data_IF_520039033614
#
_entry.id   IF_520039033614
#
_cell.length_a   1.000
_cell.length_b   1.000
_cell.length_c   1.000
_cell.angle_alpha   90.00
_cell.angle_beta   90.00
_cell.angle_gamma   90.00
#
_symmetry.space_group_name_H-M   'P 1'
#
loop_
_entity.id
_entity.type
_entity.pdbx_description
1 polymer ?
#
# COMPACT_ATOMS: atom_id res chain seq x y z
N UNK A 1 15.55 52.29 -9.48
CA UNK A 1 14.71 51.37 -8.95
C UNK A 1 15.67 50.32 -8.74
N UNK A 2 16.31 49.95 -7.43
CA UNK A 2 17.09 49.06 -7.06
C UNK A 2 17.42 47.68 -7.81
N UNK A 3 18.26 47.47 -7.83
CA UNK A 3 18.46 46.07 -8.84
C UNK A 3 18.48 44.72 -7.58
N UNK A 4 18.61 45.15 -6.46
CA UNK A 4 18.65 44.00 -5.25
C UNK A 4 16.83 44.04 -5.29
N UNK A 5 16.39 44.66 -5.57
CA UNK A 5 14.61 44.82 -5.39
C UNK A 5 14.17 43.90 -6.44
N UNK A 6 14.49 44.16 -7.99
CA UNK A 6 14.34 43.35 -9.02
C UNK A 6 14.86 41.67 -9.00
N UNK A 7 15.30 41.19 -8.17
CA UNK A 7 16.60 40.05 -8.29
C UNK A 7 15.68 39.38 -6.99
N UNK A 8 14.82 39.96 -5.55
CA UNK A 8 14.37 39.56 -4.89
C UNK A 8 12.97 39.07 -4.97
N UNK A 9 12.62 39.99 -5.93
CA UNK A 9 10.77 39.97 -7.09
C UNK A 9 10.93 39.18 -7.59
N UNK A 10 12.31 38.67 -8.55
CA UNK A 10 12.30 37.48 -9.70
C UNK A 10 12.60 36.08 -8.81
N UNK A 11 13.34 36.00 -7.76
CA UNK A 11 13.46 35.19 -7.08
C UNK A 11 11.56 34.42 -5.85
N UNK A 12 11.24 35.34 -5.71
CA UNK A 12 10.15 35.08 -5.16
C UNK A 12 8.80 34.86 -5.72
N UNK A 13 9.28 35.33 -7.42
CA UNK A 13 8.20 34.98 -8.46
C UNK A 13 8.55 33.25 -8.33
N UNK A 14 9.99 33.26 -8.58
CA UNK A 14 10.45 31.43 -9.01
C UNK A 14 10.04 30.57 -8.34
N UNK A 15 10.28 30.64 -6.67
CA UNK A 15 8.92 30.20 -5.99
C UNK A 15 7.89 29.79 -5.95
N UNK A 16 6.95 30.84 -6.38
CA UNK A 16 5.60 31.25 -6.10
C UNK A 16 5.31 30.36 -7.57
N UNK A 17 6.00 29.69 -8.67
CA UNK A 17 5.70 28.68 -10.29
C UNK A 17 6.07 27.58 -9.49
N UNK A 18 6.59 26.94 -8.70
CA UNK A 18 6.98 25.51 -8.13
C UNK A 18 5.31 25.07 -7.34
N UNK A 19 4.93 25.76 -6.74
CA UNK A 19 3.42 25.79 -6.07
C UNK A 19 2.34 25.07 -6.98
N UNK A 20 2.15 25.49 -8.20
CA UNK A 20 1.70 25.34 -8.92
C UNK A 20 1.66 24.20 -10.42
N UNK A 21 1.07 22.88 -10.11
CA UNK A 21 1.16 21.54 -10.73
C UNK A 21 0.37 20.84 -10.03
N UNK A 22 -0.31 20.84 -9.29
CA UNK A 22 -1.00 19.56 -9.25
C UNK A 22 -1.95 19.74 -9.71
N UNK A 23 -2.06 18.64 -11.07
CA UNK A 23 -2.77 18.15 -12.14
C UNK A 23 -4.13 17.74 -11.30
N UNK A 24 -5.49 17.92 -11.45
CA UNK A 24 -6.53 17.66 -10.96
C UNK A 24 -6.54 16.11 -11.09
N UNK A 25 -5.58 15.43 -11.94
CA UNK A 25 -5.73 13.62 -11.65
C UNK A 25 -4.91 13.08 -10.66
N UNK A 26 -5.07 12.18 -10.02
CA UNK A 26 -4.20 11.01 -9.45
C UNK A 26 -3.13 10.90 -9.94
N UNK A 27 -1.80 10.97 -9.99
CA UNK A 27 -0.84 10.56 -10.67
C UNK A 27 -0.13 10.37 -10.28
N UNK A 28 -0.12 9.38 -8.66
CA UNK A 28 0.42 8.89 -7.63
C UNK A 28 0.25 7.05 -8.01
N UNK A 29 1.39 6.89 -8.76
CA UNK A 29 1.30 5.23 -9.09
C UNK A 29 1.81 4.11 -7.45
N UNK A 30 0.99 3.42 -7.64
CA UNK A 30 0.82 2.13 -6.39
C UNK A 30 2.62 1.93 -6.12
N UNK A 31 3.04 2.37 -6.91
CA UNK A 31 4.85 1.64 -5.83
C UNK A 31 6.00 2.02 -6.57
N UNK A 32 5.79 4.20 -6.41
CA UNK A 32 6.69 4.76 -6.88
C UNK A 32 6.85 5.71 -5.54
N UNK A 33 8.13 6.07 -5.05
CA UNK A 33 8.39 7.06 -4.38
C UNK A 33 7.37 7.98 -3.80
N UNK A 34 6.76 8.27 -4.81
CA UNK A 34 5.80 9.75 -4.49
C UNK A 34 4.36 8.90 -3.72
N UNK A 35 4.01 7.98 -4.52
CA UNK A 35 3.09 6.82 -4.38
C UNK A 35 3.15 6.40 -2.59
N UNK A 36 4.04 6.01 -2.20
CA UNK A 36 4.67 5.26 -1.30
C UNK A 36 4.92 6.24 -0.08
N UNK A 37 5.02 7.77 -0.54
CA UNK A 37 5.19 8.75 -0.14
C UNK A 37 3.49 9.47 0.56
N UNK A 38 2.82 9.38 -0.49
CA UNK A 38 1.48 9.49 -0.53
C UNK A 38 0.74 8.77 0.82
N UNK A 39 0.97 7.18 0.85
CA UNK A 39 0.20 6.40 1.58
C UNK A 39 1.28 6.58 3.37
N UNK A 40 1.93 7.09 3.42
CA UNK A 40 2.83 7.22 4.56
C UNK A 40 2.20 8.72 4.96
N UNK A 41 2.11 9.61 4.47
CA UNK A 41 1.70 11.05 4.27
C UNK A 41 -0.09 10.71 5.62
N UNK A 42 -0.98 10.18 4.36
CA UNK A 42 -2.10 10.09 4.66
C UNK A 42 -2.27 8.80 6.00
N UNK A 43 -1.57 8.05 6.21
CA UNK A 43 -1.43 7.45 7.19
C UNK A 43 -1.41 8.03 8.51
N UNK A 44 -0.16 8.66 8.85
CA UNK A 44 0.30 9.82 9.78
C UNK A 44 -0.86 10.82 10.14
N UNK A 45 -1.29 10.91 9.05
CA UNK A 45 -2.42 12.12 8.75
C UNK A 45 -3.57 11.79 10.09
N UNK A 46 -4.12 10.60 9.91
CA UNK A 46 -5.10 10.12 9.87
C UNK A 46 -5.10 9.45 11.10
N UNK A 47 -4.29 8.46 11.49
CA UNK A 47 -3.67 7.80 12.61
C UNK A 47 -3.09 8.08 13.22
N UNK A 48 -3.51 8.25 14.99
CA UNK A 48 -2.32 8.66 16.03
C UNK A 48 -1.40 7.79 16.25
N UNK A 49 0.15 7.68 15.48
CA UNK A 49 0.90 6.44 16.07
C UNK A 49 1.21 6.98 17.25
N UNK A 50 1.18 7.30 17.82
CA UNK A 50 1.75 7.60 19.79
C UNK A 50 0.47 6.93 20.60
N UNK A 51 -0.34 7.08 20.17
CA UNK A 51 -1.55 6.01 20.83
C UNK A 51 -1.99 4.84 20.41
N UNK A 52 -1.86 4.85 18.68
CA UNK A 52 -2.41 3.45 18.40
C UNK A 52 -0.56 2.62 17.62
N UNK A 53 -0.84 1.43 17.19
CA UNK A 53 -0.32 0.31 16.80
C UNK A 53 -0.57 -0.03 15.15
N UNK A 54 -0.43 0.24 14.61
CA UNK A 54 -0.65 -0.04 13.05
C UNK A 54 -0.26 -1.48 12.82
N UNK A 55 -1.42 -2.43 12.44
CA UNK A 55 -0.55 -4.08 12.17
C UNK A 55 -1.02 -4.53 10.98
N UNK A 56 -1.59 -3.43 10.09
CA UNK A 56 -2.33 -3.50 8.67
C UNK A 56 -2.43 -1.99 7.76
N UNK A 57 -1.20 -2.32 6.81
CA UNK A 57 -1.75 -0.83 5.90
C UNK A 57 -1.38 -1.80 4.29
N UNK A 58 -2.96 -1.33 3.55
CA UNK A 58 -3.10 -1.86 2.22
C UNK A 58 -3.65 -1.18 1.50
N UNK A 59 -2.69 -0.86 0.31
CA UNK A 59 -3.28 0.20 -0.53
C UNK A 59 -3.71 -0.72 -1.85
N UNK A 60 -4.51 -0.04 -2.59
CA UNK A 60 -5.16 -0.78 -4.16
C UNK A 60 -4.50 0.53 -4.86
N UNK A 61 -4.75 0.01 -6.57
CA UNK A 61 -5.61 0.58 -7.74
C UNK A 61 -6.75 0.98 -8.03
N UNK A 62 -7.10 1.32 -8.69
CA UNK A 62 -8.47 1.97 -9.33
C UNK A 62 -8.79 0.75 -10.03
N UNK A 63 -10.07 0.52 -9.66
CA UNK A 63 -10.99 -0.58 -9.70
C UNK A 63 -11.71 -0.55 -11.31
N UNK A 64 -12.14 0.93 -11.35
CA UNK A 64 -13.25 1.21 -12.25
C UNK A 64 -12.66 1.72 -13.87
N UNK A 65 -12.23 2.76 -13.72
CA UNK A 65 -12.00 4.02 -14.87
C UNK A 65 -10.41 3.84 -15.16
N UNK A 66 -9.49 3.62 -14.20
CA UNK A 66 -8.36 3.61 -14.36
C UNK A 66 -7.75 2.37 -13.96
N UNK A 67 -8.49 0.87 -14.16
CA UNK A 67 -8.31 -0.12 -13.70
C UNK A 67 -6.64 -0.87 -15.02
N UNK A 68 -5.83 -1.49 -14.31
CA UNK A 68 -4.67 -1.54 -14.66
C UNK A 68 -3.62 -0.34 -15.59
N UNK A 69 -3.73 0.61 -14.76
CA UNK A 69 -3.22 1.90 -14.40
C UNK A 69 -2.17 2.20 -13.49
N UNK A 70 -2.06 1.54 -13.27
CA UNK A 70 -0.76 1.26 -11.65
C UNK A 70 -1.54 2.73 -10.41
N UNK A 71 -2.67 2.89 -10.54
CA UNK A 71 -2.45 4.31 -10.06
C UNK A 71 -3.11 4.28 -8.48
N UNK A 72 -2.77 4.85 -7.33
CA UNK A 72 -3.03 4.63 -6.08
C UNK A 72 -4.69 4.93 -6.07
N UNK A 73 -5.65 4.58 -5.33
CA UNK A 73 -6.82 4.96 -5.14
C UNK A 73 -7.80 4.89 -4.00
N UNK A 74 -6.98 3.82 -3.19
CA UNK A 74 -7.50 3.37 -1.76
C UNK A 74 -6.62 3.16 -1.14
N UNK A 75 -6.66 3.28 0.35
CA UNK A 75 -6.00 2.96 1.16
C UNK A 75 -6.55 2.41 2.40
N UNK A 76 -6.49 1.53 2.73
CA UNK A 76 -6.81 0.57 4.72
C UNK A 76 -6.06 0.33 5.09
N UNK A 77 -6.62 0.60 6.95
CA UNK A 77 -5.37 0.72 7.85
C UNK A 77 -6.26 0.28 8.72
N UNK A 78 -5.47 -0.86 9.49
CA UNK A 78 -5.80 -1.88 11.07
C UNK A 78 -5.01 -1.64 11.93
N UNK A 79 -5.76 -0.93 13.08
CA UNK A 79 -5.02 -0.24 14.12
C UNK A 79 -5.49 -0.69 15.64
N UNK A 80 -4.77 -0.74 16.29
CA UNK A 80 -5.26 -1.17 17.75
C UNK A 80 -4.98 0.27 18.66
N UNK A 81 -5.81 0.78 19.68
CA UNK A 81 -5.08 1.69 20.78
C UNK A 81 -4.82 1.01 21.99
N UNK A 82 -4.55 1.76 23.12
CA UNK A 82 -4.41 1.55 24.22
C UNK A 82 -5.07 1.17 24.61
N UNK A 83 -6.62 0.54 24.66
CA UNK A 83 -7.63 0.23 25.42
C UNK A 83 -8.21 -0.73 24.88
N UNK A 84 -7.11 -1.58 23.63
CA UNK A 84 -7.32 -2.59 23.44
C UNK A 84 -8.31 -2.26 21.92
N UNK A 85 -8.98 -1.07 21.77
CA UNK A 85 -9.88 -1.72 20.65
C UNK A 85 -9.17 -1.55 18.92
N UNK A 86 -10.10 -1.76 18.41
CA UNK A 86 -9.50 -2.53 17.30
C UNK A 86 -10.03 -1.56 16.00
N UNK A 87 -9.70 -1.06 14.93
CA UNK A 87 -9.95 -0.11 14.30
C UNK A 87 -9.62 -0.03 13.23
N UNK A 88 -10.52 -0.58 11.55
CA UNK A 88 -10.25 -0.39 10.55
C UNK A 88 -10.63 0.80 9.76
N UNK A 89 -9.89 2.01 9.15
CA UNK A 89 -9.89 3.03 8.67
C UNK A 89 -9.06 3.27 6.82
N UNK A 90 -10.67 3.02 6.45
CA UNK A 90 -10.10 3.43 4.54
C UNK A 90 -10.25 4.68 4.05
N UNK A 91 -9.50 5.29 3.25
CA UNK A 91 -9.47 6.80 2.77
C UNK A 91 -9.35 6.01 1.10
N UNK A 92 -10.81 6.84 0.58
CA UNK A 92 -10.79 6.79 -1.02
C UNK A 92 -10.12 7.99 -1.60
N UNK A 93 -9.57 8.15 -2.93
CA UNK A 93 -9.75 9.25 -3.66
C UNK A 93 -11.12 8.76 -4.13
N UNK A 94 -11.16 10.09 -4.67
CA UNK A 94 -12.65 10.65 -4.70
C UNK A 94 -13.08 11.86 -5.40
N UNK A 95 -13.19 12.52 -6.15
CA UNK A 95 -13.15 13.86 -6.83
C UNK A 95 -12.19 14.92 -6.45
N UNK A 96 -11.25 13.99 -6.81
CA UNK A 96 -9.61 14.82 -7.34
C UNK A 96 -8.84 14.83 -5.81
N UNK A 97 -9.36 14.17 -4.54
CA UNK A 97 -8.39 14.11 -3.48
C UNK A 97 -8.87 12.83 -2.60
N UNK A 98 -8.05 12.62 -1.98
CA UNK A 98 -7.94 11.07 -0.69
C UNK A 98 -9.12 11.70 0.44
N UNK A 99 -10.03 10.82 0.52
CA UNK A 99 -11.32 11.31 1.66
C UNK A 99 -11.13 9.93 2.74
N UNK A 100 -11.44 10.39 4.03
CA UNK A 100 -11.13 9.16 4.93
C UNK A 100 -12.38 8.75 5.07
N UNK A 101 -12.93 7.79 5.50
CA UNK A 101 -14.24 7.16 5.91
C UNK A 101 -13.92 7.73 7.55
N UNK A 102 -15.12 7.32 8.25
CA UNK A 102 -14.91 7.03 9.46
C UNK A 102 -14.68 5.71 9.98
N UNK A 103 -13.93 5.89 10.93
CA UNK A 103 -12.93 4.51 11.24
C UNK A 103 -14.17 3.72 11.92
N UNK A 104 -14.01 2.56 11.37
CA UNK A 104 -14.69 1.33 12.08
C UNK A 104 -14.01 0.59 12.69
N UNK A 105 -14.95 0.64 14.10
CA UNK A 105 -14.28 0.06 15.29
C UNK A 105 -14.99 -1.80 15.56
N UNK A 106 -14.21 -2.30 15.63
CA UNK A 106 -14.27 -3.72 15.82
C UNK A 106 -15.53 -4.08 16.66
N UNK A 107 -16.27 -4.99 16.33
CA UNK A 107 -17.07 -5.09 17.71
C UNK A 107 -16.88 -5.63 18.94
N UNK A 108 -15.41 -6.59 18.88
CA UNK A 108 -15.03 -6.91 20.47
C UNK A 108 -13.56 -6.21 20.40
N UNK A 109 -13.07 -6.57 21.42
CA UNK A 109 -11.59 -6.82 21.64
C UNK A 109 -10.84 -7.63 21.02
N UNK A 110 -10.46 -8.06 20.17
CA UNK A 110 -9.88 -9.21 19.36
C UNK A 110 -8.39 -9.61 19.46
N UNK A 111 -7.52 -7.94 19.65
CA UNK A 111 -6.61 -8.41 19.69
C UNK A 111 -5.60 -7.17 20.79
N UNK A 112 -4.08 -7.67 21.63
CA UNK A 112 -3.77 -7.21 22.48
C UNK A 112 -2.68 -6.02 21.87
N UNK A 113 -3.10 -4.55 22.39
CA UNK A 113 -2.02 -3.41 22.50
C UNK A 113 -0.76 -3.89 22.70
N UNK A 114 -0.74 -4.57 24.05
CA UNK A 114 0.47 -4.85 25.20
C UNK A 114 1.41 -5.50 23.73
N UNK A 115 0.94 -6.35 23.32
CA UNK A 115 1.98 -7.27 22.99
C UNK A 115 1.87 -7.66 21.48
N UNK A 116 1.10 -6.77 20.49
CA UNK A 116 1.33 -6.80 19.47
C UNK A 116 2.02 -5.28 18.94
N UNK A 117 2.62 -5.77 17.72
CA UNK A 117 4.00 -5.05 17.35
C UNK A 117 3.46 -4.54 16.26
N UNK A 118 4.33 -3.20 15.99
CA UNK A 118 3.55 -2.09 15.13
C UNK A 118 4.08 -1.72 13.88
N UNK A 119 3.78 -1.90 12.93
CA UNK A 119 4.71 -1.93 11.61
C UNK A 119 5.26 -0.21 11.94
N UNK A 120 6.39 0.01 11.24
CA UNK A 120 6.91 0.87 11.17
C UNK A 120 7.14 1.69 10.11
N UNK A 121 6.08 2.95 10.14
CA UNK A 121 5.94 4.11 8.95
C UNK A 121 6.96 4.45 7.76
N UNK A 122 7.85 5.21 8.55
CA UNK A 122 8.73 5.37 8.36
C UNK A 122 9.84 4.77 7.95
N UNK A 123 10.36 3.18 8.46
CA UNK A 123 10.33 2.38 7.67
C UNK A 123 10.18 1.97 6.24
N UNK A 124 8.92 2.24 5.48
CA UNK A 124 8.54 1.82 4.19
C UNK A 124 9.37 2.33 3.44
N UNK A 125 9.83 1.34 2.23
CA UNK A 125 10.89 1.73 1.46
C UNK A 125 10.02 1.28 0.16
N UNK A 126 10.11 1.99 -0.93
CA UNK A 126 9.86 2.12 -1.86
C UNK A 126 10.59 1.44 -3.33
N UNK A 127 12.27 1.04 -2.96
CA UNK A 127 12.70 0.33 -3.56
C UNK A 127 12.43 -0.95 -2.98
N UNK A 128 12.23 -1.39 -2.32
CA UNK A 128 12.02 -3.06 -1.35
C UNK A 128 10.78 -2.83 -2.25
N UNK A 129 9.69 -2.39 -1.94
CA UNK A 129 8.23 -2.36 -2.70
C UNK A 129 8.60 -3.05 -4.14
N UNK A 130 9.02 -1.61 -4.99
CA UNK A 130 9.67 -2.12 -6.31
C UNK A 130 10.11 -3.12 -6.71
N UNK A 131 11.35 -3.92 -5.86
CA UNK A 131 12.13 -5.18 -5.94
C UNK A 131 11.24 -6.41 -5.95
N UNK A 132 10.01 -6.34 -4.69
CA UNK A 132 9.08 -6.94 -4.43
C UNK A 132 8.47 -7.59 -5.63
N UNK A 133 7.66 -6.57 -6.40
CA UNK A 133 6.90 -6.53 -7.50
C UNK A 133 7.50 -7.05 -8.89
N UNK A 134 8.82 -6.44 -8.78
CA UNK A 134 10.16 -6.50 -10.12
C UNK A 134 9.82 -8.48 -9.89
N UNK A 135 10.61 -8.79 -8.43
CA UNK A 135 10.40 -9.92 -8.39
C UNK A 135 9.31 -11.07 -8.77
N UNK A 136 7.96 -10.91 -8.11
CA UNK A 136 6.84 -11.26 -8.59
C UNK A 136 6.62 -11.21 -10.40
N UNK A 137 6.71 -10.16 -11.02
CA UNK A 137 6.33 -9.69 -12.03
C UNK A 137 7.14 -9.82 -13.20
N UNK A 138 8.23 -9.99 -12.85
CA UNK A 138 9.59 -9.82 -14.09
C UNK A 138 9.89 -11.33 -14.03
N UNK A 139 9.51 -12.61 -13.91
CA UNK A 139 10.03 -13.43 -14.93
C UNK A 139 10.89 -14.46 -14.07
N UNK A 140 11.42 -14.78 -12.76
CA UNK A 140 11.40 -15.67 -11.95
C UNK A 140 10.21 -16.97 -11.63
N UNK A 141 9.49 -16.48 -11.00
CA UNK A 141 8.22 -17.12 -10.64
C UNK A 141 7.07 -18.03 -11.71
N UNK A 142 7.09 -17.56 -12.48
CA UNK A 142 5.61 -17.65 -13.68
C UNK A 142 6.86 -18.21 -15.17
N UNK A 143 8.08 -18.72 -15.04
CA UNK A 143 8.95 -18.92 -15.68
C UNK A 143 8.15 -20.05 -16.98
N UNK A 144 7.59 -21.26 -16.60
CA UNK A 144 7.28 -21.64 -17.23
C UNK A 144 6.15 -21.67 -18.34
N UNK A 145 5.20 -20.56 -17.56
CA UNK A 145 4.23 -19.93 -18.44
C UNK A 145 3.73 -18.40 -18.14
N UNK A 146 5.27 -17.69 -17.95
CA UNK A 146 5.10 -16.26 -18.01
C UNK A 146 5.59 -15.68 -19.58
N UNK A 147 6.31 -16.18 -20.56
CA UNK A 147 6.41 -15.82 -21.65
C UNK A 147 5.32 -15.34 -22.34
N UNK A 148 4.41 -16.18 -21.97
CA UNK A 148 2.97 -15.06 -22.56
C UNK A 148 2.19 -14.48 -22.32
N UNK A 149 2.59 -14.19 -20.45
CA UNK A 149 1.94 -13.08 -19.74
C UNK A 149 3.18 -11.41 -19.56
N UNK A 150 2.39 -10.69 -19.90
CA UNK A 150 2.99 -9.46 -19.16
C UNK A 150 2.34 -8.63 -18.55
N UNK A 151 3.13 -8.00 -17.40
CA UNK A 151 2.62 -7.50 -16.03
C UNK A 151 2.23 -6.15 -16.69
N UNK A 152 1.11 -5.85 -16.04
CA UNK A 152 0.34 -4.47 -16.12
C UNK A 152 0.40 -3.38 -15.07
N UNK A 153 -0.35 -3.55 -13.87
CA UNK A 153 -0.72 -3.30 -12.55
C UNK A 153 -0.40 -4.01 -11.21
N UNK A 154 -0.03 -3.16 -10.27
CA UNK A 154 -0.01 -4.16 -8.96
C UNK A 154 -1.61 -3.56 -8.73
N UNK A 155 -2.59 -4.51 -8.52
CA UNK A 155 -3.91 -4.46 -7.75
C UNK A 155 -4.04 -4.04 -6.22
N UNK A 156 -3.23 -4.55 -5.93
CA UNK A 156 -2.94 -4.50 -4.41
C UNK A 156 -1.36 -4.91 -3.89
N UNK A 157 -1.25 -3.63 -2.39
CA UNK A 157 -0.20 -3.83 -1.68
C UNK A 157 0.06 -3.85 -0.35
N UNK A 158 0.16 -4.73 0.72
CA UNK A 158 -0.25 -4.67 1.88
C UNK A 158 1.39 -5.29 2.67
N UNK A 159 1.40 -4.22 3.88
CA UNK A 159 2.32 -5.00 4.95
C UNK A 159 1.33 -5.21 6.07
N UNK A 160 1.63 -6.37 6.60
CA UNK A 160 1.43 -6.94 7.53
C UNK A 160 2.06 -6.97 8.97
N UNK A 161 1.57 -6.98 10.07
CA UNK A 161 2.28 -7.60 10.89
C UNK A 161 0.91 -8.35 11.75
N UNK A 162 1.39 -9.36 12.25
CA UNK A 162 0.15 -10.35 12.69
C UNK A 162 -0.06 -10.04 14.11
N UNK A 163 -1.35 -9.23 14.40
CA UNK A 163 -1.48 -9.32 15.52
C UNK A 163 -1.81 -10.50 16.77
N UNK A 164 -1.16 -9.73 17.68
CA UNK A 164 -1.46 -11.03 19.05
C UNK A 164 -3.04 -11.38 19.89
N UNK A 165 -3.60 -11.90 19.19
CA UNK A 165 -5.12 -12.35 20.12
C UNK A 165 -5.24 -11.98 21.48
N UNK A 166 -6.01 -11.19 21.86
CA UNK A 166 -6.28 -10.76 23.44
C UNK A 166 -6.15 -12.20 24.50
N UNK A 167 -6.94 -13.29 23.70
CA UNK A 167 -6.86 -14.23 24.64
C UNK A 167 -5.71 -15.09 24.54
N UNK A 168 -4.72 -14.81 23.81
CA UNK A 168 -3.14 -15.35 23.83
C UNK A 168 -2.20 -14.49 25.02
N UNK A 169 -2.86 -13.59 25.78
CA UNK A 169 -1.83 -13.12 26.16
C UNK A 169 -0.92 -13.72 27.55
N UNK A 170 -1.96 -14.74 28.29
CA UNK A 170 -0.76 -15.95 28.84
C UNK A 170 -0.59 -16.51 28.29
N UNK A 171 -0.93 -17.09 27.18
CA UNK A 171 0.43 -18.04 26.09
C UNK A 171 1.58 -17.47 25.86
N UNK A 172 0.92 -16.40 25.18
CA UNK A 172 2.34 -15.49 24.74
C UNK A 172 3.92 -15.29 26.08
N UNK A 173 3.69 -14.67 27.52
CA UNK A 173 4.42 -15.11 28.53
C UNK A 173 5.03 -16.34 28.60
N UNK A 174 4.51 -17.74 27.77
CA UNK A 174 5.31 -19.01 27.84
C UNK A 174 6.11 -19.17 26.53
N UNK A 175 5.65 -18.81 25.22
CA UNK A 175 5.52 -19.03 24.11
C UNK A 175 7.15 -18.70 23.77
N UNK A 176 7.87 -19.83 23.49
CA UNK A 176 9.40 -19.49 22.73
C UNK A 176 9.72 -18.69 21.24
N UNK A 177 10.39 -17.99 21.47
CA UNK A 177 11.66 -17.22 20.40
C UNK A 177 10.86 -17.22 19.10
N UNK A 178 10.72 -18.79 18.66
CA UNK A 178 10.26 -18.98 16.94
C UNK A 178 8.82 -18.76 17.23
N UNK A 179 8.07 -19.18 17.77
CA UNK A 179 6.50 -18.93 18.38
C UNK A 179 6.46 -17.35 18.10
N UNK A 180 6.71 -16.72 18.70
CA UNK A 180 7.05 -15.10 18.85
C UNK A 180 7.02 -14.67 17.98
N UNK A 181 7.91 -15.02 17.03
CA UNK A 181 8.76 -14.63 15.66
C UNK A 181 7.94 -14.41 14.67
N UNK A 182 6.79 -15.05 14.64
CA UNK A 182 5.92 -14.87 13.70
C UNK A 182 4.69 -13.71 13.66
N UNK A 183 4.99 -13.23 14.81
CA UNK A 183 4.03 -12.18 15.35
C UNK A 183 4.95 -10.93 15.27
N UNK A 184 6.36 -10.95 14.44
CA UNK A 184 7.09 -9.87 15.25
C UNK A 184 7.24 -9.44 13.26
N UNK A 185 7.23 -10.55 12.56
CA UNK A 185 7.90 -10.29 11.09
C UNK A 185 6.79 -9.89 10.43
N UNK A 186 7.28 -8.73 9.83
CA UNK A 186 6.58 -7.98 8.87
C UNK A 186 6.63 -8.72 7.14
N UNK A 187 5.12 -9.11 7.09
CA UNK A 187 4.81 -9.79 5.81
C UNK A 187 4.28 -8.57 4.84
N UNK A 188 5.14 -8.97 3.69
CA UNK A 188 4.22 -7.92 2.70
C UNK A 188 3.83 -9.31 1.83
N UNK A 189 2.49 -8.73 1.12
CA UNK A 189 1.92 -9.24 0.21
C UNK A 189 1.09 -8.70 -0.63
N UNK A 190 1.05 -8.56 -1.49
CA UNK A 190 0.86 -7.78 -3.18
C UNK A 190 -0.15 -9.26 -4.33
N UNK A 191 -0.54 -8.34 -4.74
CA UNK A 191 -1.58 -8.97 -6.23
C UNK A 191 -1.03 -8.29 -7.65
N UNK A 192 -0.27 -9.20 -7.87
CA UNK A 192 -0.04 -8.54 -9.53
C UNK A 192 -1.20 -9.01 -10.49
N UNK A 193 -1.25 -7.63 -11.57
CA UNK A 193 -2.26 -8.35 -13.03
C UNK A 193 -1.31 -8.51 -14.08
N UNK A 194 -1.87 -9.35 -14.60
CA UNK A 194 -1.01 -9.43 -16.41
C UNK A 194 -2.30 -9.63 -17.02
N UNK A 195 -1.60 -9.73 -18.40
CA UNK A 195 -3.08 -9.64 -19.72
C UNK A 195 -1.86 -11.06 -20.20
N UNK A 196 -2.57 -11.47 -20.85
CA UNK A 196 -2.44 -12.36 -21.71
C UNK A 196 -1.52 -11.63 -23.18
N UNK A 197 -0.56 -11.86 -23.85
CA UNK A 197 -0.01 -11.30 -25.19
C UNK A 197 -0.73 -11.59 -26.01
N UNK A 198 -0.69 -12.41 -26.77
CA UNK A 198 -1.61 -13.00 -27.82
C UNK A 198 -3.29 -13.04 -27.68
N UNK A 199 -3.36 -12.35 -26.45
CA UNK A 199 -5.06 -12.55 -26.52
C UNK A 199 -5.86 -11.57 -27.07
N UNK A 200 -6.99 -11.32 -28.06
CA UNK A 200 -7.65 -10.85 -28.94
C UNK A 200 -8.40 -9.55 -27.58
N UNK A 201 -8.46 -8.40 -27.75
CA UNK A 201 -9.46 -7.53 -26.59
C UNK A 201 -10.83 -7.48 -27.13
N UNK A 202 -11.61 -7.61 -26.79
CA UNK A 202 -13.43 -7.51 -27.23
C UNK A 202 -13.40 -6.48 -27.41
N UNK A 203 -14.14 -5.85 -28.34
CA UNK A 203 -14.64 -4.84 -28.87
C UNK A 203 -16.06 -5.17 -28.71
N UNK A 204 -16.88 -4.18 -27.68
CA UNK A 204 -17.89 -4.26 -27.80
C UNK A 204 -18.41 -2.45 -27.84
N UNK A 205 -19.18 -2.29 -29.07
CA UNK A 205 -19.51 -0.92 -29.17
C UNK A 205 -18.49 0.34 -29.54
N UNK A 206 -18.20 1.02 -28.07
CA UNK A 206 -17.49 2.15 -27.90
C UNK A 206 -16.30 1.26 -26.93
N UNK A 207 -16.90 0.36 -26.19
CA UNK A 207 -15.78 -0.26 -24.92
C UNK A 207 -14.83 -1.27 -25.49
N UNK A 208 -13.52 -0.92 -25.13
CA UNK A 208 -12.49 -2.09 -25.35
C UNK A 208 -12.46 -2.75 -23.75
N UNK A 209 -12.51 -4.28 -23.91
CA UNK A 209 -12.52 -5.23 -23.00
C UNK A 209 -11.26 -5.69 -22.93
N UNK A 210 -10.34 -5.95 -22.12
CA UNK A 210 -9.16 -6.30 -21.70
C UNK A 210 -8.92 -7.29 -20.78
N UNK A 211 -8.83 -8.72 -21.03
CA UNK A 211 -8.79 -9.93 -19.59
C UNK A 211 -7.19 -9.29 -19.42
N UNK A 212 -7.90 -9.85 -18.09
CA UNK A 212 -6.22 -9.75 -17.25
C UNK A 212 -6.36 -10.71 -16.00
N UNK A 213 -5.38 -10.97 -15.59
CA UNK A 213 -4.78 -12.27 -14.39
C UNK A 213 -4.47 -11.75 -13.33
N UNK A 214 -5.41 -12.29 -12.06
CA UNK A 214 -4.02 -11.71 -11.24
C UNK A 214 -4.04 -12.44 -10.19
N UNK A 215 -2.69 -12.76 -10.25
CA UNK A 215 -1.65 -13.47 -8.71
C UNK A 215 -1.17 -12.72 -7.68
N UNK A 216 -1.64 -14.13 -6.60
CA UNK A 216 -1.31 -13.19 -5.11
C UNK A 216 0.66 -13.75 -4.87
N UNK A 217 1.09 -12.67 -4.37
CA UNK A 217 2.29 -12.98 -4.21
C UNK A 217 2.81 -12.60 -2.47
N UNK A 218 3.70 -13.21 -1.54
CA UNK A 218 3.96 -13.13 -0.53
C UNK A 218 5.32 -12.91 -0.24
N UNK A 219 6.38 -12.57 0.77
CA UNK A 219 7.39 -12.32 0.97
C UNK A 219 7.48 -13.69 2.36
N UNK A 220 8.14 -14.73 1.79
CA UNK A 220 8.84 -15.61 2.78
C UNK A 220 9.66 -15.25 4.28
N UNK A 221 10.31 -15.88 5.24
CA UNK A 221 11.24 -15.48 6.18
C UNK A 221 12.63 -15.13 5.52
N UNK A 222 12.78 -15.74 4.66
CA UNK A 222 13.92 -15.01 4.22
C UNK A 222 13.76 -13.67 3.30
N UNK A 223 12.52 -13.06 3.19
CA UNK A 223 11.87 -12.12 2.40
C UNK A 223 12.16 -12.17 0.97
N UNK A 224 12.18 -13.75 0.61
CA UNK A 224 12.14 -14.37 -0.93
C UNK A 224 10.94 -14.26 -1.46
N UNK A 225 10.26 -13.53 -2.66
CA UNK A 225 8.97 -13.40 -3.16
C UNK A 225 8.90 -15.29 -3.64
N UNK A 226 7.13 -15.13 -3.40
CA UNK A 226 7.08 -16.54 -3.53
C UNK A 226 5.14 -16.73 -3.98
N UNK A 227 4.58 -17.17 -4.94
CA UNK A 227 3.37 -17.45 -4.93
C UNK A 227 2.71 -17.86 -3.33
N UNK A 228 1.79 -16.56 -3.36
CA UNK A 228 0.85 -17.36 -2.13
C UNK A 228 -0.46 -18.45 -2.50
N UNK A 229 -0.01 -19.07 -1.06
CA UNK A 229 -0.57 -21.07 -1.44
C UNK A 229 -1.97 -21.05 -0.71
#
# INVERSE_FOLDING_TARGET
MNAKLLKNLFMTLVIAIFISSCSSANDCTMASDEGVAKVKELVKKHVDINECKIYRIEWKEDRQERKLENVLSQISVDYIDKKDNDYNLTINYTDGEFVPEEPRKGKFASNSYKYTTAIEIDGMNAEEIRHNIASGGGGGILQEEGEQYEFKSVEKYMLYMRPVPKDYEDHWKKWGDDKKKEYRQLRQMFELNFIKKDEQKEVRGRHVWTNYYTVPFETNEAGEVEIEQ
#
